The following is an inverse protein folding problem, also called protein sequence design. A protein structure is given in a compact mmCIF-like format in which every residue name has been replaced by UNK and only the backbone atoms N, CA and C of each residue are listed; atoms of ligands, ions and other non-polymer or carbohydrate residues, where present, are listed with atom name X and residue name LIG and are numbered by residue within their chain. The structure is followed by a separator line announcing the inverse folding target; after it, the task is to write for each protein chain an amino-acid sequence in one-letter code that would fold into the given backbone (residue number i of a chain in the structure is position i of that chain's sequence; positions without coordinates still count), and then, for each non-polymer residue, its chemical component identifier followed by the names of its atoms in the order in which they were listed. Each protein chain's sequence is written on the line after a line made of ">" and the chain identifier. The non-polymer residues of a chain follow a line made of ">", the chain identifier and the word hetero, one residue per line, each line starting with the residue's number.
data_IF_076484717763
#
_entry.id   IF_076484717763
#
_cell.length_a   1.000
_cell.length_b   1.000
_cell.length_c   1.000
_cell.angle_alpha   90.00
_cell.angle_beta   90.00
_cell.angle_gamma   90.00
#
_symmetry.space_group_name_H-M   'P 1'
#
loop_
_entity.id
_entity.type
_entity.pdbx_description
1 polymer ?
#
# COMPACT_ATOMS: atom_id res chain seq x y z
N UNK A 1 2.23 16.25 19.62
CA UNK A 1 1.20 15.44 21.04
C UNK A 1 0.09 14.22 20.70
N UNK A 2 -0.38 13.79 21.81
CA UNK A 2 -0.97 12.81 21.38
C UNK A 2 -2.31 13.05 21.17
N UNK A 3 -2.95 13.89 21.00
CA UNK A 3 -4.08 14.86 20.68
C UNK A 3 -4.38 14.86 19.11
N UNK A 4 -3.32 15.28 18.79
CA UNK A 4 -2.37 15.34 17.24
C UNK A 4 -2.61 13.96 16.32
N UNK A 5 -1.92 12.63 17.13
CA UNK A 5 -1.57 11.86 16.97
C UNK A 5 -3.52 11.21 16.77
N UNK A 6 -4.05 11.23 17.42
CA UNK A 6 -5.41 10.58 17.34
C UNK A 6 -6.15 11.17 16.53
N UNK A 7 -5.98 13.22 16.40
CA UNK A 7 -6.93 13.22 15.12
C UNK A 7 -6.06 12.95 13.63
N UNK A 8 -4.81 12.43 13.46
CA UNK A 8 -4.30 12.22 12.22
C UNK A 8 -4.77 10.71 11.81
N UNK A 9 -4.78 9.74 12.88
CA UNK A 9 -5.14 8.50 12.37
C UNK A 9 -6.88 8.52 12.39
N UNK A 10 -7.46 9.27 12.78
CA UNK A 10 -9.20 8.87 12.79
C UNK A 10 -9.77 9.29 11.24
N UNK A 11 -8.52 10.14 10.51
CA UNK A 11 -8.63 10.15 9.05
C UNK A 11 -8.72 8.70 8.18
N UNK A 12 -7.89 8.53 8.88
CA UNK A 12 -7.71 6.55 8.27
C UNK A 12 -8.47 5.24 9.12
N UNK A 13 -9.20 5.87 9.50
CA UNK A 13 -10.52 4.67 10.40
C UNK A 13 -9.90 4.28 11.59
N UNK A 14 -9.04 4.64 12.00
CA UNK A 14 -7.97 4.18 13.51
C UNK A 14 -9.26 5.17 14.83
N UNK A 15 -9.71 4.79 15.48
CA UNK A 15 -10.16 5.30 16.81
C UNK A 15 -9.17 4.42 17.96
N UNK A 16 -8.16 5.86 18.04
CA UNK A 16 -7.30 5.41 19.53
C UNK A 16 -8.16 5.87 20.53
N UNK A 17 -8.81 6.58 20.71
CA UNK A 17 -9.47 6.78 22.15
C UNK A 17 -10.06 5.76 22.93
N UNK A 18 -10.78 5.47 22.20
CA UNK A 18 -11.52 3.66 22.48
C UNK A 18 -10.81 2.90 22.45
N UNK A 19 -9.65 2.12 22.20
CA UNK A 19 -8.59 1.67 22.08
C UNK A 19 -7.96 1.92 23.61
N UNK A 20 -7.56 3.22 24.04
CA UNK A 20 -7.07 3.81 24.82
C UNK A 20 -7.87 3.38 26.09
N UNK A 21 -9.84 3.78 25.91
CA UNK A 21 -10.43 3.28 26.92
C UNK A 21 -10.19 2.05 27.13
N UNK A 22 -10.65 1.47 26.01
CA UNK A 22 -10.63 -0.44 26.15
C UNK A 22 -9.59 -1.32 26.79
N UNK A 23 -8.29 -0.16 27.36
CA UNK A 23 -7.50 -0.73 27.73
C UNK A 23 -6.12 -2.18 26.68
N UNK A 24 -6.50 -1.58 25.53
CA UNK A 24 -5.82 -2.04 24.41
C UNK A 24 -4.54 -1.33 24.11
N UNK A 25 -4.57 0.27 24.18
CA UNK A 25 -3.36 1.09 23.75
C UNK A 25 -3.04 1.95 25.26
N UNK A 26 -1.61 2.07 25.05
CA UNK A 26 -1.24 3.04 25.67
C UNK A 26 -0.34 3.70 25.01
N UNK A 27 -0.46 5.07 24.98
CA UNK A 27 0.00 6.17 24.20
C UNK A 27 1.44 6.96 25.31
N UNK A 28 1.91 7.19 25.17
CA UNK A 28 3.39 7.88 25.96
C UNK A 28 4.03 8.99 25.14
N UNK A 29 4.10 9.98 25.44
CA UNK A 29 5.10 11.03 25.08
C UNK A 29 6.12 11.22 25.70
N UNK A 30 7.38 11.09 24.96
CA UNK A 30 8.85 10.95 25.96
C UNK A 30 9.58 12.13 25.27
N UNK A 31 9.67 12.93 26.27
CA UNK A 31 11.04 14.36 25.64
C UNK A 31 11.81 14.16 26.62
N UNK A 32 12.69 13.86 25.71
CA UNK A 32 13.91 13.83 26.43
C UNK A 32 15.13 15.31 26.37
N UNK A 33 14.83 16.11 27.49
CA UNK A 33 15.85 17.40 27.23
C UNK A 33 17.02 16.81 28.17
N UNK A 34 17.71 18.12 27.26
CA UNK A 34 19.45 18.62 27.46
C UNK A 34 19.79 18.56 29.39
N UNK A 35 18.92 19.02 29.83
CA UNK A 35 18.96 19.60 31.19
C UNK A 35 19.02 17.74 32.29
N UNK A 36 18.89 16.94 31.69
CA UNK A 36 18.75 15.21 32.01
C UNK A 36 20.61 14.79 31.75
N UNK A 37 20.96 15.62 30.97
CA UNK A 37 22.14 14.58 30.60
C UNK A 37 23.16 15.57 30.99
N UNK A 38 23.23 16.37 31.48
CA UNK A 38 24.15 17.19 32.28
C UNK A 38 24.91 16.88 33.44
N UNK A 39 23.86 16.36 34.18
CA UNK A 39 23.74 16.30 35.95
C UNK A 39 24.73 14.96 36.04
N UNK A 40 24.83 13.93 35.52
CA UNK A 40 25.40 12.28 35.07
C UNK A 40 26.54 12.23 34.33
N UNK A 41 26.67 13.23 33.27
CA UNK A 41 28.42 13.12 32.49
C UNK A 41 28.05 11.88 31.50
N UNK A 42 27.00 10.45 31.86
CA UNK A 42 26.93 9.50 30.58
C UNK A 42 25.52 9.94 30.50
N UNK A 43 25.24 9.31 29.24
CA UNK A 43 23.69 8.88 28.29
C UNK A 43 23.45 7.50 28.68
N UNK A 44 22.11 7.44 29.70
CA UNK A 44 21.71 5.93 30.01
C UNK A 44 20.39 6.11 30.10
N UNK A 45 19.72 5.22 29.19
CA UNK A 45 18.29 5.15 28.61
C UNK A 45 17.69 3.98 29.91
N UNK A 46 17.89 4.05 31.27
CA UNK A 46 17.54 3.15 32.42
C UNK A 46 16.07 3.94 32.57
N UNK A 47 15.95 4.94 32.22
CA UNK A 47 14.79 5.87 32.66
C UNK A 47 13.20 5.67 31.34
N UNK A 48 14.18 5.59 30.50
CA UNK A 48 13.42 4.82 29.16
C UNK A 48 13.08 3.62 29.41
N UNK A 49 13.93 2.79 29.78
CA UNK A 49 13.37 1.05 30.02
C UNK A 49 12.51 0.99 31.10
N UNK A 50 12.75 1.71 32.19
CA UNK A 50 11.48 1.66 33.44
C UNK A 50 10.37 2.35 32.61
N UNK A 51 9.82 2.92 31.86
CA UNK A 51 8.79 3.35 31.38
C UNK A 51 8.37 2.64 30.50
N UNK A 52 8.75 2.04 29.61
CA UNK A 52 8.50 1.13 28.60
C UNK A 52 8.17 -0.12 29.14
N UNK A 53 8.54 -0.16 30.66
CA UNK A 53 8.29 -1.71 31.53
C UNK A 53 7.27 -1.67 31.58
N UNK A 54 6.75 -0.52 32.80
CA UNK A 54 5.87 0.36 33.19
C UNK A 54 4.43 0.05 32.33
N UNK A 55 4.52 0.62 31.07
CA UNK A 55 3.63 0.77 29.86
C UNK A 55 3.44 -0.49 30.03
N UNK A 56 4.32 -1.42 29.43
CA UNK A 56 3.84 -2.76 28.94
C UNK A 56 3.26 -3.58 29.95
N UNK A 57 3.42 -3.16 31.04
CA UNK A 57 2.44 -4.14 32.32
C UNK A 57 1.24 -3.33 32.60
N UNK A 58 1.21 -2.08 32.70
CA UNK A 58 -0.26 -1.88 32.62
C UNK A 58 -1.09 -1.99 31.56
N UNK A 59 -0.82 -2.58 30.54
CA UNK A 59 -1.97 -2.89 29.52
C UNK A 59 -1.67 -4.42 29.25
N UNK A 60 -0.72 -4.92 29.60
CA UNK A 60 -0.09 -6.36 29.34
C UNK A 60 -0.41 -6.37 27.42
N UNK A 61 0.51 -5.54 27.29
CA UNK A 61 1.54 -5.31 25.76
C UNK A 61 2.50 -6.25 25.24
N UNK A 62 1.96 -7.02 23.86
CA UNK A 62 3.14 -7.72 23.46
C UNK A 62 3.71 -6.79 22.53
N UNK A 63 3.16 -5.66 21.73
CA UNK A 63 3.54 -5.21 20.44
C UNK A 63 4.11 -3.47 21.16
N UNK A 64 5.22 -3.21 21.29
CA UNK A 64 5.67 -1.87 21.19
C UNK A 64 6.19 -1.02 20.09
N UNK A 65 5.55 0.62 19.88
CA UNK A 65 5.97 1.31 18.57
C UNK A 65 6.90 2.55 19.27
N UNK A 66 7.99 2.88 18.51
CA UNK A 66 8.82 3.83 19.18
C UNK A 66 8.92 4.75 17.74
N UNK A 67 8.37 5.51 17.75
CA UNK A 67 7.83 6.74 16.84
C UNK A 67 8.36 8.04 16.98
N UNK A 68 9.36 8.80 16.86
CA UNK A 68 10.82 8.26 16.25
C UNK A 68 12.32 7.50 16.30
N UNK A 69 13.08 7.10 16.48
CA UNK A 69 14.41 6.83 17.30
C UNK A 69 15.08 7.84 17.25
N UNK A 70 14.88 9.17 16.47
CA UNK A 70 15.68 10.40 16.50
C UNK A 70 15.40 10.55 17.53
N UNK A 71 14.39 11.07 18.00
CA UNK A 71 13.13 11.88 19.26
C UNK A 71 14.01 11.59 20.19
N UNK A 72 14.98 10.02 20.57
CA UNK A 72 15.80 9.96 21.64
C UNK A 72 17.32 10.17 21.88
N UNK A 73 17.67 10.37 20.21
CA UNK A 73 19.13 10.31 20.20
C UNK A 73 19.75 11.62 19.44
N UNK A 74 18.88 12.44 19.15
CA UNK A 74 18.88 13.44 18.08
C UNK A 74 19.71 14.55 18.27
N UNK A 75 19.51 14.83 20.03
CA UNK A 75 21.01 15.52 20.50
C UNK A 75 22.54 15.08 21.14
N UNK A 76 22.48 13.42 20.52
CA UNK A 76 23.52 13.31 21.01
C UNK A 76 25.32 13.94 20.23
N UNK A 77 25.89 14.08 20.61
CA UNK A 77 27.07 14.35 20.06
C UNK A 77 27.94 13.61 19.38
N UNK A 78 27.83 12.21 19.56
CA UNK A 78 28.78 11.31 19.60
C UNK A 78 28.18 10.01 18.86
N UNK A 79 28.26 9.37 18.02
CA UNK A 79 27.41 8.34 16.81
C UNK A 79 28.08 7.21 17.79
N UNK A 80 28.58 7.13 18.32
CA UNK A 80 29.88 6.08 19.11
C UNK A 80 28.79 4.98 20.48
N UNK A 81 28.30 6.69 21.17
CA UNK A 81 27.45 6.22 22.05
C UNK A 81 26.03 5.95 21.48
N UNK A 82 25.35 6.49 21.04
CA UNK A 82 24.39 6.44 20.25
C UNK A 82 24.09 4.79 19.69
N UNK A 83 25.20 4.00 18.92
CA UNK A 83 25.10 2.76 18.48
C UNK A 83 25.16 1.97 19.42
N UNK A 84 25.91 2.30 20.84
CA UNK A 84 26.10 1.20 21.74
C UNK A 84 24.42 1.59 22.45
N UNK A 85 23.51 2.69 22.53
CA UNK A 85 22.83 2.57 23.26
C UNK A 85 21.26 2.08 22.37
N UNK A 86 21.36 2.40 21.10
CA UNK A 86 20.50 1.80 20.41
C UNK A 86 20.13 0.42 20.19
N UNK A 87 21.99 -0.53 20.53
CA UNK A 87 21.67 -1.96 20.69
C UNK A 87 21.22 -2.59 21.74
N UNK A 88 21.62 -1.46 22.85
CA UNK A 88 21.44 -2.05 24.04
C UNK A 88 19.82 -1.84 24.20
N UNK A 89 19.11 -0.70 23.75
CA UNK A 89 17.65 -0.78 23.52
C UNK A 89 17.05 -2.21 23.01
N UNK A 90 17.78 -2.44 21.57
CA UNK A 90 16.98 -3.38 20.73
C UNK A 90 16.97 -4.97 21.27
N UNK A 91 18.58 -5.02 22.42
CA UNK A 91 18.56 -6.44 22.94
C UNK A 91 17.82 -6.62 24.25
N UNK A 92 17.48 -5.34 24.74
CA UNK A 92 16.30 -5.61 26.01
C UNK A 92 15.41 -5.80 25.60
N UNK A 93 14.14 -5.29 24.53
CA UNK A 93 13.14 -5.09 23.85
C UNK A 93 13.31 -6.52 23.62
N UNK A 94 13.98 -6.87 22.45
CA UNK A 94 13.93 -8.64 22.62
C UNK A 94 14.26 -9.47 23.48
N UNK A 95 14.88 -9.33 25.20
CA UNK A 95 14.88 -9.79 25.89
C UNK A 95 13.75 -10.15 26.61
N UNK A 96 12.53 -9.38 27.10
CA UNK A 96 11.13 -9.08 27.15
C UNK A 96 10.19 -9.91 26.03
N UNK A 97 10.71 -10.51 25.21
CA UNK A 97 10.18 -10.84 24.16
C UNK A 97 8.72 -10.10 23.33
N UNK A 98 8.94 -8.46 23.01
CA UNK A 98 8.31 -7.88 22.98
C UNK A 98 8.35 -8.07 21.35
N UNK A 99 7.33 -7.85 20.34
CA UNK A 99 7.44 -7.48 19.25
C UNK A 99 7.28 -5.93 18.83
N UNK A 100 8.43 -5.49 18.38
CA UNK A 100 8.59 -3.87 18.48
C UNK A 100 8.55 -3.78 16.93
N UNK A 101 8.08 -2.14 16.62
CA UNK A 101 8.28 -1.49 15.08
C UNK A 101 8.92 -0.50 15.78
N UNK A 102 9.96 0.24 14.85
CA UNK A 102 10.67 1.07 15.28
C UNK A 102 10.72 1.93 13.96
N UNK A 103 10.36 3.37 14.18
CA UNK A 103 10.28 4.38 13.02
C UNK A 103 11.57 5.21 12.72
N UNK A 104 12.21 5.21 11.66
CA UNK A 104 13.42 5.90 11.62
C UNK A 104 13.71 6.60 10.27
N UNK A 105 13.89 8.19 10.29
CA UNK A 105 13.93 9.30 9.25
C UNK A 105 15.26 8.65 8.77
N UNK A 106 15.27 8.48 7.57
CA UNK A 106 16.45 8.79 6.12
C UNK A 106 16.95 10.21 5.96
N UNK A 107 18.30 10.78 5.84
CA UNK A 107 18.61 12.16 5.48
C UNK A 107 19.44 11.87 4.44
N UNK A 108 20.11 11.09 3.61
CA UNK A 108 20.29 10.87 2.70
C UNK A 108 19.95 9.82 1.81
N UNK A 109 20.14 9.60 0.51
CA UNK A 109 19.45 8.56 -0.65
C UNK A 109 20.38 7.39 -0.88
N UNK A 110 21.41 7.22 -0.11
CA UNK A 110 22.58 6.39 -0.10
C UNK A 110 22.35 5.68 1.57
N UNK A 111 22.02 6.21 2.58
CA UNK A 111 21.67 5.34 3.66
C UNK A 111 20.03 4.75 3.80
N UNK A 112 20.02 3.72 4.31
CA UNK A 112 18.37 3.13 5.05
C UNK A 112 17.97 4.32 6.01
N UNK A 113 19.08 4.46 7.14
CA UNK A 113 18.83 5.14 8.31
C UNK A 113 19.83 6.51 8.62
N UNK A 114 19.45 7.69 9.36
CA UNK A 114 20.45 8.58 9.77
C UNK A 114 21.57 7.73 10.64
N UNK A 115 21.75 6.99 11.70
CA UNK A 115 22.62 6.52 11.98
C UNK A 115 23.55 5.26 11.22
N UNK A 116 22.37 4.78 10.70
CA UNK A 116 23.51 3.59 9.88
C UNK A 116 23.27 1.77 10.60
N UNK A 117 22.87 1.80 11.73
CA UNK A 117 23.03 0.80 12.64
C UNK A 117 21.69 -0.14 13.02
N UNK A 118 20.66 0.64 12.61
CA UNK A 118 19.11 0.59 13.06
C UNK A 118 19.23 -0.89 12.26
N UNK A 119 19.56 -0.73 11.11
CA UNK A 119 19.08 -2.25 9.84
C UNK A 119 20.11 -3.37 10.48
N UNK A 120 21.21 -2.83 11.26
CA UNK A 120 22.20 -4.07 11.94
C UNK A 120 21.24 -4.74 12.52
N UNK A 121 21.17 -4.12 13.69
CA UNK A 121 20.27 -4.66 14.86
C UNK A 121 18.72 -5.37 14.68
N UNK A 122 17.89 -4.68 13.47
CA UNK A 122 16.43 -5.09 13.58
C UNK A 122 16.69 -6.14 12.39
N UNK A 123 15.35 -6.67 13.11
CA UNK A 123 15.61 -8.40 12.01
C UNK A 123 14.48 -8.28 11.24
N UNK A 124 13.91 -7.31 11.19
CA UNK A 124 13.64 -6.83 9.73
C UNK A 124 13.56 -5.29 9.26
N UNK A 125 13.84 -4.66 8.54
CA UNK A 125 13.96 -3.48 7.55
C UNK A 125 13.06 -3.63 6.63
N UNK A 126 12.15 -2.49 6.64
CA UNK A 126 11.12 -2.01 5.60
C UNK A 126 11.62 -0.47 4.90
N UNK A 127 12.04 -0.43 4.03
CA UNK A 127 12.21 1.26 3.60
C UNK A 127 10.94 1.66 2.68
N UNK A 128 10.73 2.63 3.25
CA UNK A 128 9.17 3.52 2.59
C UNK A 128 10.31 4.40 1.33
N UNK A 129 9.58 4.97 0.59
CA UNK A 129 10.17 5.92 -0.18
C UNK A 129 8.91 6.90 -1.29
N UNK A 130 9.44 8.17 -1.33
CA UNK A 130 8.05 8.58 -2.01
C UNK A 130 8.85 9.38 -3.18
N UNK A 131 8.59 9.05 -4.31
CA UNK A 131 9.18 9.79 -5.79
C UNK A 131 8.14 10.61 -6.48
N UNK A 132 8.82 11.39 -7.49
CA UNK A 132 7.43 12.37 -7.98
C UNK A 132 8.89 12.35 -9.09
N UNK A 133 8.14 11.57 -10.50
CA UNK A 133 8.64 11.79 -11.60
C UNK A 133 7.24 12.14 -12.28
N UNK A 134 7.57 12.93 -13.56
CA UNK A 134 6.80 13.59 -14.78
C UNK A 134 5.74 14.02 -13.62
N UNK A 135 5.91 14.67 -12.90
CA UNK A 135 4.80 15.06 -11.55
C UNK A 135 3.69 13.78 -11.42
N UNK A 136 4.14 12.82 -10.78
CA UNK A 136 3.28 12.08 -10.58
C UNK A 136 4.01 11.45 -9.53
N UNK A 137 2.90 11.51 -8.58
CA UNK A 137 4.29 10.96 -7.00
C UNK A 137 3.75 9.64 -7.10
N UNK A 138 4.48 8.97 -6.68
CA UNK A 138 4.88 7.67 -5.88
C UNK A 138 5.41 7.30 -4.62
N UNK A 139 4.63 6.61 -4.13
CA UNK A 139 4.74 5.51 -2.98
C UNK A 139 5.59 4.39 -3.12
N UNK A 140 6.47 4.16 -2.53
CA UNK A 140 7.37 2.81 -3.14
C UNK A 140 7.55 2.06 -1.68
N UNK A 141 7.92 0.52 -1.23
CA UNK A 141 7.41 -0.25 -0.05
C UNK A 141 8.81 -1.09 -0.65
N UNK A 142 9.92 -1.47 0.11
CA UNK A 142 10.73 -2.27 -0.42
C UNK A 142 11.10 -3.01 0.84
N UNK A 143 11.18 -4.50 1.12
CA UNK A 143 11.87 -5.20 1.96
C UNK A 143 13.34 -5.46 1.93
N UNK A 144 14.24 -4.61 3.18
CA UNK A 144 15.56 -4.77 2.34
C UNK A 144 15.84 -5.93 3.21
N UNK A 145 15.68 -6.30 4.26
CA UNK A 145 16.19 -7.83 5.15
C UNK A 145 14.74 -7.82 5.76
N UNK A 146 15.15 -9.57 6.01
CA UNK A 146 13.96 -9.72 7.11
C UNK A 146 14.58 -11.23 7.48
N UNK A 147 15.01 -11.42 8.37
CA UNK A 147 15.89 -12.59 9.21
C UNK A 147 15.18 -13.67 9.36
N UNK A 148 15.33 -15.15 9.03
CA UNK A 148 14.50 -16.22 9.15
C UNK A 148 13.67 -16.87 8.05
N UNK A 149 13.20 -15.69 7.13
CA UNK A 149 12.45 -15.79 6.24
C UNK A 149 12.85 -15.34 4.66
N UNK A 150 12.64 -16.04 4.03
CA UNK A 150 12.78 -15.34 2.07
C UNK A 150 11.83 -14.20 2.16
N UNK A 151 11.53 -13.66 1.35
CA UNK A 151 10.68 -12.28 0.96
C UNK A 151 11.10 -11.92 -0.43
N UNK A 152 10.58 -10.62 -1.07
CA UNK A 152 10.33 -10.51 -2.42
C UNK A 152 11.37 -9.12 -1.81
N UNK A 153 12.52 -8.59 -3.17
CA UNK A 153 13.58 -8.25 -2.73
C UNK A 153 12.68 -6.63 -3.47
N UNK A 154 11.76 -6.87 -4.70
CA UNK A 154 11.64 -5.73 -5.31
C UNK A 154 11.26 -4.78 -4.61
N UNK A 155 10.68 -3.67 -5.35
CA UNK A 155 10.19 -2.48 -4.91
C UNK A 155 8.41 -2.81 -4.94
N UNK A 156 7.38 -2.56 -4.14
CA UNK A 156 5.83 -2.51 -4.58
C UNK A 156 5.51 -0.90 -4.35
N UNK A 157 4.70 -0.93 -4.99
CA UNK A 157 4.04 0.64 -4.93
C UNK A 157 2.90 0.22 -3.92
N UNK A 158 2.44 1.47 -2.92
CA UNK A 158 1.34 1.38 -2.12
C UNK A 158 1.00 2.71 -2.25
N UNK A 159 -0.57 2.23 -1.42
CA UNK A 159 -1.30 3.43 -1.19
C UNK A 159 -1.29 3.85 0.60
N UNK A 160 -2.07 5.25 0.94
CA UNK A 160 -2.33 4.91 1.85
C UNK A 160 -3.65 5.79 1.79
N UNK A 161 -4.96 5.08 2.37
CA UNK A 161 -6.10 5.66 2.08
C UNK A 161 -6.76 5.11 3.49
N UNK A 162 -8.34 5.07 3.72
CA UNK A 162 -8.92 4.91 4.71
C UNK A 162 -9.16 3.41 5.14
N UNK A 163 -8.63 2.46 4.46
CA UNK A 163 -8.32 1.19 5.04
C UNK A 163 -6.79 0.80 5.50
N UNK A 164 -6.18 1.99 5.82
CA UNK A 164 -5.29 2.24 5.83
C UNK A 164 -3.18 1.90 4.47
N UNK A 165 -2.96 0.91 4.63
CA UNK A 165 -1.67 0.80 3.86
C UNK A 165 -1.96 -0.30 3.25
N UNK A 166 -2.40 0.02 1.76
CA UNK A 166 -2.39 -1.25 0.58
C UNK A 166 -1.36 -1.34 -0.24
N UNK A 167 -0.78 -2.74 -0.59
CA UNK A 167 0.39 -3.07 -0.84
C UNK A 167 0.00 -3.71 -2.06
N UNK A 168 0.50 -3.66 -3.02
CA UNK A 168 0.42 -4.37 -4.49
C UNK A 168 1.34 -5.00 -5.00
N UNK A 169 2.02 -6.70 -5.08
CA UNK A 169 3.31 -7.08 -4.52
C UNK A 169 3.17 -7.83 -6.25
N UNK A 170 3.10 -6.69 -6.94
CA UNK A 170 2.44 -7.30 -8.49
C UNK A 170 4.08 -8.12 -9.76
N UNK A 171 5.27 -8.00 -8.83
CA UNK A 171 6.26 -9.02 -9.35
C UNK A 171 6.28 -9.91 -8.80
N UNK A 172 5.35 -10.23 -7.36
CA UNK A 172 5.46 -12.10 -6.75
C UNK A 172 4.10 -12.43 -7.53
N UNK A 173 3.43 -12.27 -8.67
CA UNK A 173 2.38 -13.29 -9.35
C UNK A 173 3.36 -14.12 -9.60
N UNK A 174 3.11 -15.55 -9.59
CA UNK A 174 3.57 -16.54 -10.30
C UNK A 174 2.97 -16.48 -11.97
N UNK A 175 3.76 -17.22 -13.03
CA UNK A 175 3.20 -17.21 -14.11
C UNK A 175 2.60 -19.16 -14.17
N UNK A 176 2.07 -19.40 -13.45
CA UNK A 176 1.48 -20.78 -13.22
C UNK A 176 -0.30 -20.36 -13.40
N UNK A 177 -0.95 -20.29 -14.45
CA UNK A 177 -2.43 -19.49 -14.93
C UNK A 177 -2.87 -20.99 -15.63
N UNK A 178 -4.17 -21.51 -15.17
CA UNK A 178 -5.05 -22.46 -15.71
C UNK A 178 -4.88 -21.61 -17.12
N UNK A 179 -4.91 -22.69 -18.36
CA UNK A 179 -5.56 -21.88 -19.93
C UNK A 179 -6.38 -22.85 -20.17
N UNK A 180 -7.79 -22.58 -19.82
CA UNK A 180 -8.44 -22.97 -19.80
C UNK A 180 -8.82 -22.85 -22.03
N UNK A 181 -9.55 -23.99 -22.32
CA UNK A 181 -10.11 -24.12 -23.33
C UNK A 181 -11.43 -23.68 -23.93
N UNK A 182 -12.02 -23.20 -22.94
CA UNK A 182 -13.58 -22.48 -23.06
C UNK A 182 -13.12 -21.20 -24.14
N UNK A 183 -14.03 -20.86 -24.82
CA UNK A 183 -14.33 -19.76 -25.94
C UNK A 183 -15.09 -19.27 -25.26
N UNK A 184 -15.09 -17.74 -25.67
CA UNK A 184 -16.15 -16.14 -25.28
C UNK A 184 -16.09 -15.99 -25.76
N UNK A 185 -17.62 -15.68 -26.26
CA UNK A 185 -17.79 -14.48 -28.03
C UNK A 185 -17.32 -12.82 -27.36
N UNK A 186 -17.22 -12.59 -28.66
CA UNK A 186 -16.56 -10.97 -28.58
C UNK A 186 -17.91 -10.19 -28.39
N UNK A 187 -18.95 -11.08 -28.87
CA UNK A 187 -20.18 -9.89 -28.93
C UNK A 187 -20.18 -9.66 -30.01
N UNK A 188 -19.55 -9.93 -31.61
CA UNK A 188 -19.52 -9.18 -32.62
C UNK A 188 -19.41 -10.82 -33.31
N UNK A 189 -20.44 -11.41 -33.83
CA UNK A 189 -20.34 -12.82 -34.72
C UNK A 189 -19.56 -12.67 -35.62
N UNK A 190 -19.34 -11.99 -36.70
CA UNK A 190 -18.42 -11.91 -37.94
C UNK A 190 -17.08 -12.26 -37.24
N UNK A 191 -16.44 -11.23 -36.34
CA UNK A 191 -15.38 -11.44 -35.21
C UNK A 191 -15.21 -12.92 -34.81
N UNK A 192 -16.16 -13.13 -34.01
CA UNK A 192 -16.00 -15.29 -33.68
C UNK A 192 -16.17 -15.82 -34.41
N UNK A 193 -16.55 -15.59 -35.66
CA UNK A 193 -16.31 -16.17 -37.31
C UNK A 193 -14.62 -16.40 -37.51
N UNK A 194 -14.30 -15.43 -37.66
CA UNK A 194 -12.77 -15.26 -37.78
C UNK A 194 -11.95 -15.69 -36.86
N UNK A 195 -12.56 -15.57 -35.55
CA UNK A 195 -11.12 -16.14 -34.27
C UNK A 195 -11.85 -17.91 -34.40
N UNK A 196 -12.03 -18.05 -35.21
CA UNK A 196 -12.61 -19.60 -35.49
C UNK A 196 -14.16 -20.24 -34.89
N UNK A 197 -15.01 -19.18 -35.14
CA UNK A 197 -16.53 -19.31 -34.61
C UNK A 197 -16.95 -19.52 -33.47
N UNK A 198 -16.04 -19.19 -32.18
CA UNK A 198 -16.40 -19.52 -30.79
C UNK A 198 -16.03 -18.04 -29.79
N UNK A 199 -15.34 -17.11 -30.76
CA UNK A 199 -14.62 -15.91 -30.17
C UNK A 199 -13.28 -15.96 -29.28
N UNK A 200 -13.10 -15.39 -28.06
CA UNK A 200 -11.48 -15.27 -27.43
C UNK A 200 -11.90 -16.50 -26.54
N UNK A 201 -10.42 -17.27 -26.60
CA UNK A 201 -10.10 -18.02 -25.08
C UNK A 201 -10.72 -17.36 -24.13
N UNK A 202 -10.99 -17.66 -22.30
CA UNK A 202 -11.52 -17.44 -21.66
C UNK A 202 -9.84 -16.98 -20.81
N UNK A 203 -9.73 -15.94 -20.21
CA UNK A 203 -8.53 -15.52 -19.63
C UNK A 203 -7.18 -15.39 -20.27
N UNK A 204 -7.82 -14.68 -21.80
CA UNK A 204 -6.64 -14.17 -22.72
C UNK A 204 -6.82 -12.49 -22.60
N UNK A 205 -5.39 -12.45 -22.78
CA UNK A 205 -5.46 -10.57 -23.03
C UNK A 205 -6.01 -10.38 -23.92
N UNK A 206 -6.45 -9.52 -24.90
CA UNK A 206 -6.63 -9.26 -26.19
C UNK A 206 -6.44 -7.54 -25.96
N UNK A 207 -5.80 -7.34 -27.26
CA UNK A 207 -5.04 -6.19 -27.80
C UNK A 207 -5.78 -5.58 -29.18
N UNK A 208 -6.77 -4.40 -29.07
CA UNK A 208 -7.36 -3.63 -30.04
C UNK A 208 -6.74 -2.54 -30.45
N UNK A 209 -5.93 -2.47 -31.14
CA UNK A 209 -4.96 -1.49 -31.89
C UNK A 209 -5.28 -0.18 -33.09
N UNK A 210 -5.47 0.78 -32.64
CA UNK A 210 -5.99 1.39 -34.12
C UNK A 210 -5.94 3.52 -33.70
N UNK A 211 -5.86 3.54 -34.64
CA UNK A 211 -5.84 5.22 -34.88
C UNK A 211 -7.15 5.91 -33.94
N UNK A 212 -7.45 7.29 -33.92
CA UNK A 212 -8.84 7.53 -33.39
C UNK A 212 -10.01 6.97 -34.70
N UNK A 213 -11.18 6.78 -34.11
CA UNK A 213 -12.28 7.10 -34.89
C UNK A 213 -12.38 5.31 -35.67
N UNK A 214 -11.61 4.38 -35.20
CA UNK A 214 -11.61 3.57 -35.87
C UNK A 214 -11.88 2.06 -34.79
N UNK A 215 -13.00 3.05 -34.04
CA UNK A 215 -13.94 1.75 -33.14
C UNK A 215 -13.27 0.54 -32.21
N UNK A 216 -12.09 1.15 -32.08
CA UNK A 216 -12.18 0.25 -30.30
C UNK A 216 -12.73 0.46 -29.27
N UNK A 217 -13.52 1.41 -28.80
CA UNK A 217 -14.58 1.69 -27.58
C UNK A 217 -15.96 0.58 -28.31
N UNK A 218 -15.95 0.52 -29.69
CA UNK A 218 -17.43 0.03 -29.93
C UNK A 218 -17.10 -1.58 -29.92
N UNK A 219 -15.58 -2.35 -30.48
CA UNK A 219 -15.53 -3.57 -29.66
C UNK A 219 -15.22 -3.98 -28.34
N UNK A 220 -14.74 -3.29 -27.28
CA UNK A 220 -14.77 -3.15 -26.08
C UNK A 220 -16.22 -3.44 -25.49
N UNK A 221 -17.10 -2.31 -26.11
CA UNK A 221 -18.73 -2.26 -25.70
C UNK A 221 -19.47 -3.12 -26.05
N UNK A 222 -19.07 -3.94 -27.36
CA UNK A 222 -19.67 -5.53 -27.78
C UNK A 222 -19.74 -6.49 -26.45
N UNK A 223 -18.20 -6.17 -26.47
CA UNK A 223 -17.64 -7.37 -25.52
C UNK A 223 -18.47 -7.24 -24.42
N UNK A 224 -18.38 -5.81 -23.42
CA UNK A 224 -18.96 -5.73 -22.22
C UNK A 224 -20.32 -6.19 -21.99
N UNK A 225 -21.18 -5.77 -23.53
CA UNK A 225 -22.30 -6.47 -23.54
C UNK A 225 -22.85 -7.64 -23.68
N UNK A 226 -22.28 -8.74 -24.43
CA UNK A 226 -22.06 -9.67 -24.45
C UNK A 226 -21.93 -10.45 -23.57
N UNK A 227 -20.95 -10.23 -22.39
CA UNK A 227 -20.68 -10.55 -21.22
C UNK A 227 -21.75 -10.64 -20.06
N UNK A 228 -22.53 -8.90 -20.22
CA UNK A 228 -23.35 -9.26 -19.19
C UNK A 228 -24.55 -9.54 -19.73
N UNK A 229 -24.94 -9.86 -21.06
CA UNK A 229 -25.65 -10.80 -21.57
C UNK A 229 -25.64 -12.14 -20.98
N UNK A 230 -24.54 -13.01 -20.42
CA UNK A 230 -24.52 -14.18 -19.99
C UNK A 230 -24.52 -14.07 -18.63
N UNK A 231 -24.96 -13.09 -18.02
CA UNK A 231 -24.96 -12.85 -16.75
C UNK A 231 -23.49 -12.63 -15.97
N UNK A 232 -22.18 -12.40 -16.91
CA UNK A 232 -20.98 -12.31 -16.40
C UNK A 232 -21.52 -10.90 -16.36
N UNK A 233 -20.46 -10.43 -14.72
CA UNK A 233 -19.94 -8.98 -14.47
C UNK A 233 -19.09 -8.54 -15.44
N UNK A 234 -18.88 -7.11 -15.63
CA UNK A 234 -17.88 -6.86 -16.58
C UNK A 234 -17.30 -5.34 -15.58
N UNK A 235 -16.03 -5.17 -15.56
CA UNK A 235 -15.48 -4.13 -15.58
C UNK A 235 -15.00 -3.63 -16.36
N UNK A 236 -15.48 -1.97 -16.37
CA UNK A 236 -15.00 -1.13 -17.69
C UNK A 236 -14.16 -0.33 -17.31
N UNK A 237 -12.50 0.15 -17.42
CA UNK A 237 -11.90 1.04 -16.90
C UNK A 237 -12.37 2.19 -18.28
N UNK A 238 -12.44 3.26 -17.93
CA UNK A 238 -12.59 4.61 -18.83
C UNK A 238 -11.20 5.28 -18.73
N UNK A 239 -10.41 5.64 -19.17
CA UNK A 239 -8.79 6.51 -19.33
C UNK A 239 -10.01 8.24 -19.89
N UNK A 240 -10.20 8.31 -20.95
CA UNK A 240 -10.35 8.90 -22.21
C UNK A 240 -11.83 10.06 -21.74
N UNK A 241 -12.95 8.90 -22.22
CA UNK A 241 -14.16 9.63 -21.81
C UNK A 241 -15.07 9.12 -20.54
N UNK A 242 -15.74 9.54 -20.28
CA UNK A 242 -16.99 10.07 -18.98
C UNK A 242 -17.88 8.40 -19.64
N UNK A 243 -18.01 7.53 -18.02
CA UNK A 243 -19.12 6.62 -18.37
C UNK A 243 -20.47 7.17 -19.17
N UNK A 244 -20.87 8.06 -19.13
CA UNK A 244 -22.35 8.71 -19.50
C UNK A 244 -22.02 9.03 -20.86
N UNK A 245 -20.70 9.15 -21.52
CA UNK A 245 -20.58 9.49 -22.72
C UNK A 245 -20.35 8.18 -23.82
N UNK A 246 -19.24 7.22 -23.22
CA UNK A 246 -19.24 6.08 -23.41
C UNK A 246 -20.67 5.46 -23.90
N UNK A 247 -21.72 5.39 -22.91
CA UNK A 247 -22.95 4.88 -22.77
C UNK A 247 -23.93 5.45 -23.86
N UNK A 248 -24.22 6.59 -24.32
CA UNK A 248 -24.83 7.20 -24.97
C UNK A 248 -24.23 7.24 -26.53
N UNK A 249 -22.57 7.23 -26.56
CA UNK A 249 -21.84 7.31 -27.92
C UNK A 249 -22.08 5.65 -28.54
N UNK A 250 -22.35 4.59 -27.10
CA UNK A 250 -22.52 3.14 -27.87
C UNK A 250 -23.94 3.21 -27.91
N UNK A 251 -24.82 3.80 -27.46
CA UNK A 251 -26.44 3.44 -27.80
C UNK A 251 -26.92 4.06 -29.02
N UNK A 252 -26.06 5.28 -29.98
CA UNK A 252 -26.38 5.57 -31.59
C UNK A 252 -25.82 4.49 -32.10
N UNK A 253 -25.16 3.38 -31.88
CA UNK A 253 -24.73 2.24 -32.53
C UNK A 253 -25.34 1.04 -32.50
N UNK A 254 -27.01 1.12 -31.79
CA UNK A 254 -27.06 0.07 -31.38
C UNK A 254 -26.93 -0.96 -29.96
N UNK A 255 -25.68 -0.20 -29.17
CA UNK A 255 -25.27 -1.20 -27.86
C UNK A 255 -25.86 -0.26 -26.89
N UNK A 256 -26.89 -0.95 -26.21
CA UNK A 256 -27.68 -0.19 -25.01
C UNK A 256 -26.90 -0.92 -23.97
N UNK A 257 -25.77 -0.49 -23.17
CA UNK A 257 -25.21 -0.23 -21.88
C UNK A 257 -26.26 -0.22 -20.30
N UNK A 258 -26.48 0.88 -20.67
CA UNK A 258 -27.37 1.21 -19.25
C UNK A 258 -28.33 0.17 -18.32
N UNK A 259 -29.03 -0.70 -18.85
CA UNK A 259 -29.62 -1.63 -18.84
C UNK A 259 -28.50 -2.97 -17.49
N UNK A 260 -27.25 -2.96 -18.25
CA UNK A 260 -26.61 -3.85 -17.32
C UNK A 260 -25.74 -2.45 -16.13
N UNK A 261 -25.75 -1.73 -16.52
CA UNK A 261 -25.05 -0.80 -15.09
C UNK A 261 -26.18 -0.69 -14.05
N UNK A 262 -27.44 -0.58 -14.54
CA UNK A 262 -28.93 -0.47 -13.38
C UNK A 262 -29.15 -1.78 -12.64
N UNK A 263 -28.61 -2.97 -13.78
CA UNK A 263 -28.45 -4.45 -12.71
C UNK A 263 -26.97 -4.60 -12.35
N UNK A 264 -26.24 -4.18 -12.15
CA UNK A 264 -24.98 -3.90 -11.67
C UNK A 264 -23.61 -5.36 -11.87
N UNK A 265 -23.92 -5.77 -13.43
CA UNK A 265 -23.82 -6.49 -14.12
C UNK A 265 -21.98 -5.91 -15.12
N UNK A 266 -22.85 -4.12 -15.01
CA UNK A 266 -21.43 -3.24 -15.68
C UNK A 266 -21.32 -2.74 -14.84
N UNK A 267 -19.99 -2.22 -14.38
CA UNK A 267 -19.17 -1.10 -13.77
C UNK A 267 -18.64 -0.62 -14.20
N UNK A 268 -18.17 0.53 -14.48
CA UNK A 268 -17.50 1.72 -14.90
C UNK A 268 -16.11 2.14 -13.87
N UNK A 269 -15.27 2.18 -14.19
CA UNK A 269 -14.15 2.83 -13.46
C UNK A 269 -13.29 4.11 -14.14
N UNK A 270 -13.58 5.43 -13.62
CA UNK A 270 -12.90 6.44 -14.73
C UNK A 270 -11.94 6.96 -13.75
N UNK A 271 -10.81 6.52 -14.34
CA UNK A 271 -9.89 7.50 -13.87
C UNK A 271 -8.68 8.11 -14.95
N UNK A 272 -8.02 9.12 -14.36
CA UNK A 272 -6.97 9.94 -15.52
C UNK A 272 -5.63 8.99 -15.01
N UNK A 273 -5.29 8.19 -15.61
CA UNK A 273 -4.16 8.17 -15.55
C UNK A 273 -2.68 8.70 -15.15
N UNK A 274 -3.28 9.88 -15.23
CA UNK A 274 -1.82 11.20 -14.55
C UNK A 274 -2.07 11.48 -13.17
N UNK A 275 -2.91 10.70 -12.38
CA UNK A 275 -3.76 11.30 -11.06
C UNK A 275 -2.67 10.73 -10.11
N UNK A 276 -2.26 9.48 -10.40
CA UNK A 276 -1.34 8.10 -9.47
C UNK A 276 -0.92 6.87 -10.15
N UNK A 277 -0.95 6.83 -11.47
CA UNK A 277 -0.25 5.42 -12.25
C UNK A 277 -0.94 4.84 -12.76
N UNK A 278 -0.49 3.39 -12.84
CA UNK A 278 -1.72 2.58 -13.47
C UNK A 278 -1.45 1.61 -12.02
N UNK A 279 -0.64 2.01 -11.23
CA UNK A 279 -0.40 1.10 -9.68
C UNK A 279 -1.86 1.45 -8.76
N UNK A 280 -2.16 2.56 -9.23
CA UNK A 280 -3.45 3.06 -8.04
C UNK A 280 -4.66 2.63 -8.92
N UNK A 281 -4.67 2.56 -10.37
CA UNK A 281 -5.89 2.35 -10.70
C UNK A 281 -6.13 0.71 -10.34
N UNK A 282 -4.71 -0.70 -10.19
CA UNK A 282 -4.90 -1.34 -9.96
C UNK A 282 -5.08 -2.00 -8.64
N UNK A 283 -5.02 -0.86 -7.57
CA UNK A 283 -5.21 -0.71 -6.35
C UNK A 283 -6.52 -0.95 -5.83
N UNK A 284 -6.95 0.09 -6.73
CA UNK A 284 -8.77 0.65 -6.32
C UNK A 284 -9.97 -0.98 -6.68
N UNK A 285 -9.19 -1.59 -7.61
CA UNK A 285 -9.64 -2.90 -8.06
C UNK A 285 -10.04 -4.53 -6.62
N UNK A 286 -9.42 -4.11 -5.65
CA UNK A 286 -9.47 -5.15 -5.15
C UNK A 286 -10.17 -4.29 -4.04
#
# INVERSE_FOLDING_TARGET
>A
SIPDLTKNVASLGFDLDRLVADKKLFVDHVSITRSEFAETGEYDLEGLFIRIADAVQRVGARRVVLDTIEALFGDLPNPGIVRGEIRRLFNWLKQKGLTTVITAERDQPDRLTRHGIEEFVSDCVILLDHRIREEISTRRLRIVKYRGSTHGTNEYPFLIDDQGISVLPISSLGLDHDAPAERVSSGISRLDVMLGGKGFYRGSSILASGTAGTGKTSIAAHFADAACRRGERCLFFAFEESPRQIVRNMRSIGIDLEPWVRKGLLQFLAARPTYGGIEQVLLLTH
#
